data_IF_351057750742
#
_entry.id   IF_351057750742
#
_cell.length_a   1.000
_cell.length_b   1.000
_cell.length_c   1.000
_cell.angle_alpha   90.00
_cell.angle_beta   90.00
_cell.angle_gamma   90.00
#
_symmetry.space_group_name_H-M   'P 1'
#
loop_
_entity.id
_entity.type
_entity.pdbx_description
1 polymer ?
#
# COMPACT_ATOMS: atom_id res chain seq x y z
N UNK A 1 -3.92 -9.26 -18.56
CA UNK A 1 -4.32 -8.99 -17.37
C UNK A 1 -4.52 -11.32 -16.84
N UNK A 2 -4.09 -11.07 -15.49
CA UNK A 2 -4.02 -12.24 -15.33
C UNK A 2 -5.12 -12.75 -13.83
N UNK A 3 -5.96 -13.29 -14.18
CA UNK A 3 -6.72 -13.44 -12.28
C UNK A 3 -6.83 -14.89 -12.12
N UNK A 4 -6.19 -14.82 -10.21
CA UNK A 4 -6.08 -16.46 -9.59
C UNK A 4 -6.84 -15.87 -8.72
N UNK A 5 -6.65 -16.75 -7.24
CA UNK A 5 -7.00 -17.10 -5.95
C UNK A 5 -5.94 -17.83 -5.45
N UNK A 6 -4.77 -17.13 -4.20
CA UNK A 6 -4.84 -17.69 -3.33
C UNK A 6 -4.89 -17.59 -1.67
N UNK A 7 -4.59 -19.23 -1.40
CA UNK A 7 -4.92 -19.24 -0.11
C UNK A 7 -3.81 -18.97 0.87
N UNK A 8 -4.30 -18.71 1.72
CA UNK A 8 -3.25 -17.96 2.39
C UNK A 8 -2.90 -18.69 3.81
N UNK A 9 -1.54 -19.68 3.92
CA UNK A 9 -1.95 -20.49 5.49
C UNK A 9 -1.62 -19.09 7.07
N UNK A 10 -0.93 -18.50 6.11
CA UNK A 10 -0.88 -17.04 7.34
C UNK A 10 -2.25 -16.68 8.18
N UNK A 11 -3.26 -16.30 7.18
CA UNK A 11 -4.43 -15.94 7.57
C UNK A 11 -5.32 -17.25 7.74
N UNK A 12 -5.30 -18.17 7.01
CA UNK A 12 -6.29 -19.10 6.62
C UNK A 12 -7.50 -18.15 5.57
N UNK A 13 -7.00 -17.65 4.73
CA UNK A 13 -8.47 -16.60 3.99
C UNK A 13 -7.72 -17.40 2.68
N UNK A 14 -8.80 -16.88 1.80
CA UNK A 14 -8.30 -16.92 0.40
C UNK A 14 -8.89 -15.71 -0.21
N UNK A 15 -8.08 -14.94 -0.97
CA UNK A 15 -7.53 -13.68 -1.84
C UNK A 15 -7.59 -13.82 -3.02
N UNK A 16 -8.64 -13.13 -3.93
CA UNK A 16 -8.56 -13.01 -5.26
C UNK A 16 -7.32 -12.32 -5.48
N UNK A 17 -6.28 -12.37 -7.02
CA UNK A 17 -5.27 -11.77 -6.87
C UNK A 17 -5.21 -11.37 -8.42
N UNK A 18 -4.97 -9.78 -8.34
CA UNK A 18 -5.06 -9.63 -10.19
C UNK A 18 -4.02 -9.34 -10.59
N UNK A 19 -3.42 -9.33 -11.54
CA UNK A 19 -2.03 -9.10 -12.14
C UNK A 19 -1.88 -8.33 -13.51
N UNK A 20 -1.40 -7.25 -13.53
CA UNK A 20 -1.35 -6.33 -14.47
C UNK A 20 0.27 -6.13 -14.94
N UNK A 21 0.08 -6.85 -16.17
CA UNK A 21 1.95 -6.73 -16.73
C UNK A 21 2.18 -5.58 -18.10
N UNK A 22 3.10 -4.88 -17.67
CA UNK A 22 3.34 -3.71 -18.52
C UNK A 22 3.85 -3.91 -20.04
N UNK A 23 3.75 -3.64 -21.09
CA UNK A 23 4.61 -3.48 -22.40
C UNK A 23 5.98 -4.11 -21.67
N UNK A 24 6.62 -3.33 -20.88
CA UNK A 24 8.24 -3.74 -21.02
C UNK A 24 8.58 -5.34 -20.56
N UNK A 25 7.30 -6.10 -19.71
CA UNK A 25 7.38 -7.09 -19.45
C UNK A 25 7.37 -8.64 -20.60
N UNK A 26 6.62 -7.85 -21.92
CA UNK A 26 7.02 -8.48 -22.96
C UNK A 26 7.98 -8.42 -23.86
N UNK A 27 8.28 -7.06 -23.57
CA UNK A 27 9.57 -6.64 -24.65
C UNK A 27 10.75 -6.97 -24.13
N UNK A 28 11.65 -7.14 -23.06
CA UNK A 28 12.54 -7.40 -22.22
C UNK A 28 12.64 -8.46 -21.31
N UNK A 29 13.98 -9.01 -20.81
CA UNK A 29 14.34 -9.80 -19.76
C UNK A 29 14.94 -9.18 -17.99
N UNK A 30 14.81 -7.64 -18.46
CA UNK A 30 15.27 -7.27 -16.92
C UNK A 30 14.02 -7.54 -16.09
N UNK A 31 14.19 -7.82 -14.41
CA UNK A 31 13.14 -7.95 -13.17
C UNK A 31 12.23 -5.99 -13.36
N UNK A 32 11.28 -6.02 -13.16
CA UNK A 32 9.80 -4.91 -12.98
C UNK A 32 9.98 -4.94 -11.51
N UNK A 33 9.93 -3.78 -11.04
CA UNK A 33 9.05 -3.45 -10.10
C UNK A 33 7.95 -3.74 -9.77
N UNK A 34 7.40 -3.72 -8.72
CA UNK A 34 6.08 -4.39 -8.64
C UNK A 34 5.18 -3.33 -7.58
N UNK A 35 3.52 -3.23 -7.37
CA UNK A 35 3.04 -2.63 -6.87
C UNK A 35 1.96 -3.42 -5.96
N UNK A 36 1.99 -3.66 -5.34
CA UNK A 36 0.78 -4.25 -4.41
C UNK A 36 -0.44 -3.75 -3.96
N UNK A 37 -1.54 -3.75 -4.36
CA UNK A 37 -2.72 -2.66 -4.13
C UNK A 37 -3.68 -3.38 -3.00
N UNK A 38 -3.55 -3.34 -2.01
CA UNK A 38 -5.00 -3.85 -0.73
C UNK A 38 -6.38 -3.46 -1.35
N UNK A 39 -7.25 -4.64 -1.09
CA UNK A 39 -8.38 -3.94 -1.60
C UNK A 39 -8.71 -3.38 -3.49
N UNK A 40 -7.87 -4.35 -4.04
CA UNK A 40 -7.80 -3.98 -5.45
C UNK A 40 -9.22 -4.23 -5.96
N UNK A 41 -10.14 -4.94 -5.55
CA UNK A 41 -11.18 -5.27 -5.99
C UNK A 41 -12.72 -3.90 -5.51
N UNK A 42 -12.54 -3.43 -4.60
CA UNK A 42 -13.00 -2.33 -4.55
C UNK A 42 -13.70 -0.96 -5.22
N UNK A 43 -15.25 -0.94 -5.59
CA UNK A 43 -15.53 -0.11 -6.05
C UNK A 43 -15.79 1.13 -6.26
N UNK A 44 -15.43 1.96 -7.13
CA UNK A 44 -15.15 3.29 -6.98
C UNK A 44 -16.68 4.71 -7.17
N UNK A 45 -17.09 3.73 -6.84
CA UNK A 45 -19.13 3.76 -7.16
C UNK A 45 -20.20 2.84 -6.52
N UNK A 46 -21.28 3.55 -6.54
CA UNK A 46 -22.48 2.52 -6.03
C UNK A 46 -22.99 1.91 -6.86
N UNK A 47 -22.73 1.53 -8.22
CA UNK A 47 -23.31 0.64 -9.57
C UNK A 47 -22.03 -0.13 -9.26
N UNK A 48 -22.91 -1.21 -9.64
CA UNK A 48 -22.10 -2.60 -9.70
C UNK A 48 -21.04 -2.81 -11.41
N UNK A 49 -21.31 -1.81 -11.96
CA UNK A 49 -20.54 -1.78 -13.76
C UNK A 49 -19.62 0.09 -13.01
N UNK A 50 -19.42 -0.10 -11.68
CA UNK A 50 -18.25 0.95 -11.41
C UNK A 50 -16.32 0.45 -11.75
N UNK A 51 -15.98 0.76 -12.10
CA UNK A 51 -14.35 1.04 -12.33
C UNK A 51 -14.02 0.30 -10.80
N UNK A 52 -13.38 -0.99 -10.61
CA UNK A 52 -12.99 -1.28 -9.16
C UNK A 52 -11.47 -0.71 -9.52
N UNK A 53 -10.85 -0.03 -8.07
CA UNK A 53 -9.82 0.10 -7.65
C UNK A 53 -7.85 -0.08 -8.72
N UNK A 54 -7.74 -1.78 -8.72
CA UNK A 54 -7.27 -1.69 -9.44
C UNK A 54 -7.50 -1.37 -10.83
N UNK A 55 -9.11 -1.44 -11.57
CA UNK A 55 -8.69 -1.85 -13.41
C UNK A 55 -8.90 0.14 -13.46
N UNK A 56 -8.77 1.31 -12.45
CA UNK A 56 -8.34 2.16 -12.50
C UNK A 56 -6.83 2.77 -12.46
N UNK A 57 -6.38 2.40 -11.18
CA UNK A 57 -5.08 2.48 -11.28
C UNK A 57 -4.39 1.20 -12.53
N UNK A 58 -4.33 0.57 -13.07
CA UNK A 58 -4.56 0.21 -14.22
C UNK A 58 -4.48 0.81 -15.64
N UNK A 59 -5.54 1.96 -15.30
CA UNK A 59 -5.56 2.80 -16.52
C UNK A 59 -4.41 4.36 -16.13
N UNK A 60 -4.63 4.33 -15.03
CA UNK A 60 -3.31 5.08 -14.96
C UNK A 60 -2.17 5.02 -15.24
N UNK A 61 -1.57 3.76 -15.02
CA UNK A 61 -0.50 3.45 -14.84
C UNK A 61 -0.37 3.25 -16.98
N UNK A 62 -1.07 2.65 -17.38
CA UNK A 62 -1.58 2.84 -18.66
C UNK A 62 -1.29 4.01 -19.72
N UNK A 63 -2.14 4.79 -18.89
CA UNK A 63 -2.23 6.78 -19.50
C UNK A 63 -0.50 6.98 -19.26
N UNK A 64 -0.03 6.97 -18.28
CA UNK A 64 1.51 7.18 -17.78
C UNK A 64 2.44 6.25 -18.30
N UNK A 65 2.30 5.20 -19.29
CA UNK A 65 3.67 4.51 -19.44
C UNK A 65 4.28 3.92 -18.21
N UNK A 66 4.20 3.86 -16.98
CA UNK A 66 4.40 3.48 -15.85
C UNK A 66 4.65 1.69 -16.14
N UNK A 67 6.23 1.51 -16.36
CA UNK A 67 6.55 -0.10 -16.40
C UNK A 67 7.09 -0.69 -15.17
N UNK A 68 5.92 -0.67 -14.63
CA UNK A 68 6.06 -1.74 -13.41
C UNK A 68 4.58 -2.29 -13.35
N UNK A 69 4.78 -4.02 -12.62
CA UNK A 69 3.90 -5.18 -12.18
C UNK A 69 2.73 -4.40 -11.36
N UNK A 70 1.48 -4.40 -11.68
CA UNK A 70 0.08 -4.12 -10.98
C UNK A 70 -0.08 -5.57 -10.16
N UNK A 71 -0.09 -5.60 -8.50
CA UNK A 71 -1.22 -6.65 -8.21
C UNK A 71 -1.94 -6.38 -7.13
N UNK A 72 -3.32 -6.06 -7.68
CA UNK A 72 -4.39 -6.02 -6.65
C UNK A 72 -4.93 -7.57 -5.98
N UNK A 73 -4.54 -7.18 -4.64
CA UNK A 73 -5.29 -8.16 -3.42
C UNK A 73 -6.78 -8.19 -3.35
N UNK A 74 -7.26 -9.26 -3.84
CA UNK A 74 -8.87 -8.88 -3.69
C UNK A 74 -9.64 -8.30 -1.47
N UNK A 75 -10.74 -8.07 -1.03
CA UNK A 75 -10.70 -7.14 -0.29
C UNK A 75 -10.95 -8.41 0.27
N UNK A 76 -10.70 -8.41 2.20
CA UNK A 76 -11.22 -9.43 2.82
C UNK A 76 -12.67 -9.29 3.82
N UNK A 77 -13.44 -10.06 4.20
CA UNK A 77 -14.23 -10.32 5.02
C UNK A 77 -14.00 -9.65 6.45
N UNK A 78 -12.58 -9.41 6.59
CA UNK A 78 -12.27 -9.41 7.81
C UNK A 78 -11.17 -8.17 7.85
N UNK A 79 -11.76 -7.45 6.87
CA UNK A 79 -10.74 -5.94 6.81
C UNK A 79 -10.18 -5.16 8.11
N UNK A 80 -11.13 -5.23 9.15
CA UNK A 80 -11.26 -4.63 10.43
C UNK A 80 -10.23 -5.41 11.57
N UNK A 81 -9.51 -6.89 10.98
CA UNK A 81 -8.52 -7.08 11.94
C UNK A 81 -7.65 -7.58 10.65
N UNK A 82 -7.43 -7.75 9.58
CA UNK A 82 -6.34 -7.94 8.41
C UNK A 82 -5.74 -6.91 8.21
N UNK A 83 -6.23 -5.59 8.45
CA UNK A 83 -5.66 -4.29 8.10
C UNK A 83 -5.22 -3.72 9.60
N UNK A 84 -5.90 -3.70 10.66
CA UNK A 84 -5.63 -3.30 11.92
C UNK A 84 -4.69 -3.88 12.83
N UNK A 85 -3.93 -3.42 13.43
CA UNK A 85 -3.14 -4.42 14.47
C UNK A 85 -3.84 -5.19 15.89
N UNK A 86 -3.72 -5.95 16.38
CA UNK A 86 -2.04 -6.82 15.66
C UNK A 86 -2.33 -7.81 14.90
N UNK A 87 -4.01 -7.61 14.36
CA UNK A 87 -3.80 -8.84 13.20
C UNK A 87 -2.97 -7.89 11.55
N UNK A 88 -2.49 -7.05 11.48
CA UNK A 88 -2.24 -6.34 10.63
C UNK A 88 -0.93 -7.11 10.52
N UNK A 89 -0.10 -7.68 11.46
CA UNK A 89 1.18 -8.58 11.02
C UNK A 89 0.75 -9.37 10.06
N UNK A 90 -0.06 -10.40 10.63
CA UNK A 90 -0.72 -11.59 10.04
C UNK A 90 -0.78 -11.68 8.71
N UNK A 91 -1.20 -10.36 8.20
CA UNK A 91 -1.84 -10.02 6.96
C UNK A 91 -0.29 -9.78 6.12
N UNK A 92 0.45 -9.11 6.82
CA UNK A 92 1.89 -8.64 6.07
C UNK A 92 2.72 -9.82 6.28
N UNK A 93 2.59 -10.96 6.81
CA UNK A 93 3.03 -11.87 6.76
C UNK A 93 2.46 -13.00 5.03
N UNK A 94 1.23 -12.58 4.91
CA UNK A 94 0.66 -13.28 4.07
C UNK A 94 1.45 -12.24 2.39
N UNK A 95 1.30 -11.58 2.94
CA UNK A 95 1.66 -10.20 1.24
C UNK A 95 2.79 -10.74 1.18
N UNK A 96 4.25 -10.75 2.40
CA UNK A 96 5.89 -10.53 2.04
C UNK A 96 6.35 -12.12 1.85
N UNK A 97 5.99 -13.69 2.76
CA UNK A 97 5.93 -14.75 2.61
C UNK A 97 5.10 -15.72 1.63
N UNK A 98 4.01 -15.14 1.22
CA UNK A 98 3.55 -16.06 -0.15
C UNK A 98 3.36 -15.41 -1.38
N UNK A 99 2.50 -14.33 -1.08
CA UNK A 99 2.22 -13.56 -2.27
C UNK A 99 3.45 -12.96 -3.16
N UNK A 100 3.78 -12.33 -2.73
CA UNK A 100 5.10 -11.62 -3.49
C UNK A 100 6.12 -12.44 -4.02
N UNK A 101 6.57 -13.27 -3.07
CA UNK A 101 7.32 -14.54 -3.68
C UNK A 101 6.93 -15.50 -4.69
N UNK A 102 5.52 -16.03 -4.70
CA UNK A 102 5.13 -16.21 -5.72
C UNK A 102 4.59 -15.56 -7.05
N UNK A 103 4.75 -13.98 -7.10
CA UNK A 103 4.52 -13.15 -7.95
C UNK A 103 5.51 -12.72 -8.67
N UNK A 104 6.64 -12.98 -7.79
CA UNK A 104 8.41 -12.73 -8.50
C UNK A 104 8.80 -14.20 -9.72
N UNK A 105 8.66 -15.66 -8.78
CA UNK A 105 8.67 -16.68 -10.00
C UNK A 105 8.20 -16.14 -10.73
N UNK A 106 6.82 -16.35 -10.81
CA UNK A 106 6.10 -16.32 -12.07
C UNK A 106 5.99 -15.29 -12.69
N UNK A 107 5.94 -13.43 -12.33
CA UNK A 107 6.53 -12.43 -13.46
C UNK A 107 7.95 -11.86 -13.59
N UNK A 108 8.76 -12.26 -13.03
CA UNK A 108 10.16 -11.57 -13.24
C UNK A 108 10.26 -9.80 -12.59
N UNK A 109 9.36 -10.14 -11.16
CA UNK A 109 9.27 -8.74 -10.02
C UNK A 109 10.60 -8.91 -9.72
N UNK A 110 10.92 -7.44 -9.39
CA UNK A 110 12.07 -7.51 -8.40
C UNK A 110 11.89 -7.35 -7.06
N UNK A 111 12.14 -7.97 -6.14
CA UNK A 111 12.36 -8.40 -4.66
C UNK A 111 12.96 -7.18 -3.56
N UNK A 112 13.64 -6.16 -4.77
CA UNK A 112 14.12 -5.23 -4.09
C UNK A 112 13.10 -3.67 -4.35
N UNK A 113 12.49 -3.70 -5.65
CA UNK A 113 11.35 -2.95 -5.95
C UNK A 113 10.08 -2.75 -5.51
N UNK A 114 9.94 -2.88 -4.44
CA UNK A 114 8.68 -3.27 -4.42
C UNK A 114 7.26 -1.94 -3.66
N UNK A 115 6.61 -1.83 -4.03
CA UNK A 115 5.43 -1.23 -3.47
C UNK A 115 4.22 -0.93 -2.73
N UNK A 116 3.62 -0.94 -1.44
CA UNK A 116 2.54 -1.56 -0.81
C UNK A 116 1.92 -0.11 -1.15
N UNK A 117 0.57 -0.26 -1.74
CA UNK A 117 -0.20 1.03 -1.81
C UNK A 117 -1.52 0.25 -0.83
N UNK A 118 -2.49 1.07 -0.08
CA UNK A 118 -3.83 1.34 0.66
C UNK A 118 -4.39 2.61 0.45
N UNK A 119 -5.58 2.34 0.81
CA UNK A 119 -7.08 3.27 1.40
C UNK A 119 -7.25 2.89 2.52
N UNK A 120 -7.73 4.11 2.95
CA UNK A 120 -8.69 4.23 4.65
C UNK A 120 -8.26 3.10 5.65
N UNK A 121 -8.57 1.77 6.28
CA UNK A 121 -7.76 1.01 6.72
C UNK A 121 -6.60 -0.02 6.24
N UNK A 122 -6.92 0.11 4.85
CA UNK A 122 -5.96 -0.06 4.12
C UNK A 122 -4.22 0.50 4.02
N UNK A 123 -4.69 2.22 4.01
CA UNK A 123 -3.85 2.99 4.19
C UNK A 123 -3.10 2.97 5.91
N UNK A 124 -3.83 3.32 6.97
CA UNK A 124 -3.13 2.37 7.74
C UNK A 124 -2.61 1.34 8.06
N UNK A 125 -2.79 0.30 7.49
CA UNK A 125 -2.27 -1.29 6.97
C UNK A 125 -0.64 -1.03 6.43
N UNK A 126 -0.86 0.31 5.40
CA UNK A 126 0.06 0.53 5.05
C UNK A 126 1.45 0.92 5.55
N UNK A 127 0.94 1.58 6.89
CA UNK A 127 1.95 2.61 7.67
C UNK A 127 2.26 1.50 8.97
N UNK A 128 1.61 0.40 9.36
CA UNK A 128 1.63 -0.60 10.46
C UNK A 128 2.79 -1.50 9.80
N UNK A 129 2.66 -1.48 8.62
CA UNK A 129 3.84 -2.55 7.62
C UNK A 129 4.60 -1.80 7.72
N UNK A 130 5.22 -1.00 8.02
CA UNK A 130 6.49 -0.49 7.71
C UNK A 130 7.11 0.02 9.17
N UNK A 131 6.00 0.21 10.07
CA UNK A 131 6.46 0.09 11.59
C UNK A 131 6.75 -1.54 12.09
N UNK A 132 5.92 -2.11 11.68
CA UNK A 132 6.31 -4.01 12.24
C UNK A 132 7.61 -4.16 11.46
N UNK A 133 7.86 -4.01 9.74
CA UNK A 133 9.14 -4.18 9.49
C UNK A 133 10.45 -3.55 10.50
N UNK A 134 10.27 -2.16 10.25
CA UNK A 134 11.15 -1.33 10.58
C UNK A 134 11.83 -1.67 12.16
N UNK A 135 10.78 -1.51 13.01
CA UNK A 135 10.94 -2.47 14.58
C UNK A 135 11.51 -4.18 14.08
N UNK A 136 11.43 -5.36 13.09
CA UNK A 136 12.34 -6.32 12.69
C UNK A 136 13.60 -5.60 12.20
N UNK A 137 13.85 -4.51 11.68
CA UNK A 137 15.08 -4.19 11.09
C UNK A 137 15.13 -4.65 9.36
N UNK A 138 14.29 -5.15 9.04
CA UNK A 138 13.89 -5.40 7.35
C UNK A 138 12.86 -5.09 6.91
N UNK A 139 12.93 -4.49 6.18
CA UNK A 139 11.99 -3.93 5.02
C UNK A 139 11.64 -5.08 3.77
N UNK A 140 10.73 -5.24 3.70
CA UNK A 140 10.14 -5.84 2.51
C UNK A 140 9.71 -4.93 1.10
N UNK A 141 9.34 -3.55 1.24
CA UNK A 141 9.08 -3.03 0.49
C UNK A 141 10.30 -1.51 0.54
N UNK A 142 10.22 -1.00 -0.52
CA UNK A 142 10.78 0.55 -0.94
C UNK A 142 10.28 1.44 -0.75
N UNK A 143 8.80 1.25 -1.27
CA UNK A 143 7.68 2.26 -1.25
C UNK A 143 6.60 1.91 -0.56
N UNK A 144 5.99 3.47 0.16
CA UNK A 144 5.11 2.76 0.81
C UNK A 144 3.58 4.19 0.26
N UNK A 145 2.56 3.61 0.10
CA UNK A 145 1.69 4.93 -0.41
C UNK A 145 0.37 4.48 0.18
N UNK A 146 0.36 5.59 1.73
CA UNK A 146 -0.97 5.27 2.50
C UNK A 146 -2.01 6.93 2.43
N UNK A 147 -3.06 6.05 1.56
CA UNK A 147 -4.20 7.30 1.54
C UNK A 147 -5.17 7.19 2.13
N UNK A 148 -5.47 8.09 2.86
CA UNK A 148 -6.85 8.38 3.80
C UNK A 148 -6.56 7.71 4.69
N UNK A 149 -5.63 7.26 5.90
CA UNK A 149 -5.44 6.47 6.87
C UNK A 149 -6.10 6.59 7.65
N UNK A 150 -6.66 5.42 8.12
CA UNK A 150 -8.32 5.00 8.79
C UNK A 150 -8.14 3.94 10.01
N UNK A 151 -7.79 4.37 11.15
CA UNK A 151 -7.85 3.39 12.30
C UNK A 151 -8.90 3.54 12.97
N UNK A 152 -10.26 3.45 12.28
CA UNK A 152 -11.46 2.95 12.12
C UNK A 152 -12.18 3.03 13.77
N UNK A 153 -13.34 2.64 14.35
CA UNK A 153 -13.72 2.62 15.57
C UNK A 153 -13.16 1.60 16.61
N UNK A 154 -11.87 1.00 16.17
CA UNK A 154 -11.32 -0.09 16.59
C UNK A 154 -9.80 0.21 17.03
N UNK A 155 -9.26 1.38 16.82
CA UNK A 155 -8.33 1.55 17.60
C UNK A 155 -8.38 2.63 17.74
N UNK A 156 -7.79 3.85 18.77
CA UNK A 156 -7.37 5.11 18.49
C UNK A 156 -6.59 5.72 17.80
N UNK A 157 -6.33 7.28 16.98
CA UNK A 157 -4.92 7.54 16.88
C UNK A 157 -3.81 7.77 18.09
N UNK A 158 -4.03 7.62 19.27
CA UNK A 158 -3.00 7.67 20.22
C UNK A 158 -2.10 6.59 20.22
N UNK A 159 -2.82 5.35 20.12
CA UNK A 159 -2.41 3.99 20.08
C UNK A 159 -1.70 3.83 18.82
N UNK A 160 -2.14 4.50 18.01
CA UNK A 160 -1.34 3.98 16.69
C UNK A 160 -0.06 5.40 16.76
N UNK A 161 0.00 6.20 17.04
CA UNK A 161 1.01 6.87 16.92
C UNK A 161 1.69 6.23 18.02
N UNK A 162 1.90 6.06 19.41
CA UNK A 162 2.03 5.54 20.45
C UNK A 162 3.03 4.34 19.67
N UNK A 163 2.29 3.24 19.02
CA UNK A 163 3.40 2.46 18.19
C UNK A 163 4.33 3.07 17.54
N UNK A 164 4.08 4.15 16.60
CA UNK A 164 4.93 4.48 15.21
C UNK A 164 5.54 5.06 16.04
N UNK A 165 5.95 5.73 17.43
CA UNK A 165 6.86 6.29 17.74
C UNK A 165 8.44 5.59 18.21
N UNK A 166 7.79 4.17 18.31
CA UNK A 166 9.09 3.05 18.39
C UNK A 166 9.81 3.18 17.57
N UNK A 167 9.70 4.12 16.63
CA UNK A 167 10.56 3.63 14.91
C UNK A 167 11.79 4.90 15.36
N UNK A 168 11.42 5.90 16.44
CA UNK A 168 12.28 6.57 16.20
C UNK A 168 14.01 6.43 16.58
N UNK A 169 14.80 7.00 15.85
CA UNK A 169 16.52 5.92 15.56
C UNK A 169 16.50 4.90 15.07
N UNK A 170 15.50 4.43 14.20
CA UNK A 170 15.48 3.14 13.47
C UNK A 170 15.85 3.61 12.36
N UNK A 171 17.01 2.52 11.03
CA UNK A 171 16.66 2.75 9.70
C UNK A 171 16.04 2.17 9.10
N UNK A 172 15.16 3.27 8.31
CA UNK A 172 14.17 2.90 7.51
C UNK A 172 14.53 3.17 5.95
N UNK A 173 15.31 2.50 4.98
CA UNK A 173 15.59 2.97 3.71
C UNK A 173 14.40 2.80 2.87
N UNK A 174 13.25 3.53 3.18
CA UNK A 174 12.15 3.28 2.00
C UNK A 174 11.76 4.80 1.74
N UNK A 175 10.78 4.78 0.90
CA UNK A 175 9.95 6.08 0.62
C UNK A 175 8.91 6.20 1.76
N UNK A 176 8.16 6.69 2.46
CA UNK A 176 6.78 6.79 2.87
C UNK A 176 6.14 7.84 2.60
N UNK A 177 4.78 7.78 1.85
CA UNK A 177 4.16 9.01 1.58
C UNK A 177 2.96 9.06 1.51
N UNK A 178 2.68 9.83 2.57
CA UNK A 178 0.82 9.79 3.13
C UNK A 178 0.72 10.87 2.56
N UNK A 179 -0.31 10.75 1.79
CA UNK A 179 -1.89 11.16 1.16
C UNK A 179 -3.14 11.25 1.21
N UNK A 180 -3.60 12.22 1.53
CA UNK A 180 -5.14 12.13 1.85
C UNK A 180 -6.00 13.35 1.31
N UNK A 181 -7.46 13.19 1.76
CA UNK A 181 -8.31 14.49 1.79
C UNK A 181 -8.10 15.75 2.35
N UNK A 182 -8.30 16.82 2.18
CA UNK A 182 -7.86 18.21 2.56
C UNK A 182 -8.75 18.28 4.41
N UNK A 183 -10.32 17.70 3.71
CA UNK A 183 -10.92 17.65 5.01
C UNK A 183 -11.19 16.32 5.77
N UNK A 184 -10.72 14.69 5.14
CA UNK A 184 -10.76 13.42 5.43
C UNK A 184 -9.81 13.59 6.63
N UNK A 185 -9.25 12.38 7.15
CA UNK A 185 -8.21 11.64 8.00
C UNK A 185 -7.32 12.58 8.42
N UNK A 186 -6.49 13.18 7.13
CA UNK A 186 -5.45 13.72 7.04
C UNK A 186 -5.24 14.43 8.12
N UNK A 187 -6.85 15.27 8.74
CA UNK A 187 -6.70 16.23 9.60
C UNK A 187 -6.54 15.39 11.19
N UNK A 188 -7.07 14.74 11.24
CA UNK A 188 -7.29 13.29 12.37
C UNK A 188 -6.14 12.51 12.59
N UNK A 189 -5.30 11.90 11.54
CA UNK A 189 -4.25 10.79 11.61
C UNK A 189 -3.26 11.33 10.98
N UNK A 190 -3.54 11.67 9.66
CA UNK A 190 -2.45 12.13 8.44
C UNK A 190 -1.36 13.33 9.33
N UNK A 191 -1.91 14.32 9.69
CA UNK A 191 -0.82 15.43 10.05
C UNK A 191 -0.42 15.04 10.99
N UNK A 192 -0.99 14.36 11.95
CA UNK A 192 -0.14 13.77 13.12
C UNK A 192 1.07 13.06 13.36
N UNK A 193 0.35 12.08 12.25
CA UNK A 193 1.47 11.05 11.63
C UNK A 193 2.54 11.48 10.90
N UNK A 194 2.23 12.21 10.14
CA UNK A 194 3.76 13.37 9.62
C UNK A 194 4.52 13.99 10.38
N UNK A 195 3.58 14.60 11.20
CA UNK A 195 4.51 15.44 11.65
C UNK A 195 5.43 15.08 13.29
N UNK A 196 4.73 14.19 13.42
CA UNK A 196 5.77 13.00 14.63
C UNK A 196 6.66 12.38 13.81
N UNK A 197 6.47 11.88 12.70
CA UNK A 197 7.71 11.05 11.66
C UNK A 197 8.78 11.94 11.41
N UNK A 198 8.12 13.18 10.84
CA UNK A 198 9.62 14.13 10.44
C UNK A 198 10.14 15.03 11.57
N UNK A 199 9.57 14.63 13.13
CA UNK A 199 10.26 15.19 14.24
C UNK A 199 11.62 13.88 14.55
N UNK A 200 11.06 12.67 14.23
CA UNK A 200 12.03 11.67 14.29
C UNK A 200 13.43 11.83 13.62
N UNK A 201 14.62 10.64 13.87
CA UNK A 201 15.57 10.43 12.93
C UNK A 201 15.59 8.93 12.78
N UNK A 202 14.99 8.91 11.85
CA UNK A 202 15.22 7.45 10.92
C UNK A 202 15.93 7.90 9.56
N UNK A 203 17.26 7.38 10.06
CA UNK A 203 18.01 7.10 8.74
C UNK A 203 17.63 6.45 7.53
N UNK A 204 17.85 7.39 5.94
CA UNK A 204 17.27 6.39 4.96
C UNK A 204 15.74 6.39 4.41
N UNK A 205 15.20 7.03 5.71
CA UNK A 205 13.20 7.37 5.26
C UNK A 205 13.56 9.12 4.43
N UNK A 206 12.98 8.60 3.41
CA UNK A 206 11.58 9.80 2.69
C UNK A 206 10.72 10.06 2.90
N UNK A 207 9.97 10.58 3.55
CA UNK A 207 9.04 11.05 4.24
C UNK A 207 8.35 11.85 3.13
N UNK A 208 7.33 11.88 2.44
CA UNK A 208 6.74 12.57 1.69
C UNK A 208 4.89 12.71 2.17
N UNK A 209 4.61 14.09 2.44
CA UNK A 209 3.16 14.41 1.81
C UNK A 209 2.66 15.35 0.79
N UNK A 210 1.09 14.80 0.80
CA UNK A 210 0.18 15.64 -0.50
C UNK A 210 -1.59 15.40 0.11
N UNK A 211 -1.79 16.69 0.16
CA UNK A 211 -3.57 16.57 0.29
C UNK A 211 -4.03 17.17 -1.15
N UNK A 212 -5.07 16.37 -1.20
CA UNK A 212 -6.01 16.72 -2.29
C UNK A 212 -7.34 17.38 -1.77
N UNK A 213 -7.99 18.24 -2.54
CA UNK A 213 -9.71 19.02 -2.77
C UNK A 213 -10.27 17.46 -3.01
N UNK A 214 -10.65 17.05 -2.48
CA UNK A 214 -11.01 15.34 -2.86
C UNK A 214 -11.54 14.55 -1.71
N UNK A 215 -12.92 13.86 -2.20
CA UNK A 215 -13.72 13.14 -0.79
C UNK A 215 -12.69 12.20 -0.53
N UNK A 216 -12.98 11.42 0.62
CA UNK A 216 -11.91 10.27 1.11
C UNK A 216 -11.77 9.22 0.28
N UNK A 217 -12.40 8.98 -0.30
CA UNK A 217 -12.18 7.84 -1.31
C UNK A 217 -11.41 8.39 -2.63
N UNK A 218 -12.15 9.66 -3.17
CA UNK A 218 -11.73 10.39 -4.10
C UNK A 218 -10.36 11.03 -4.00
N UNK A 219 -9.43 10.75 -2.96
CA UNK A 219 -8.23 11.12 -2.67
C UNK A 219 -7.34 10.30 -3.30
N UNK A 220 -7.73 8.65 -3.34
CA UNK A 220 -7.08 7.61 -4.06
C UNK A 220 -6.13 7.73 -5.05
N UNK A 221 -7.19 8.19 -6.30
CA UNK A 221 -6.29 8.21 -7.84
C UNK A 221 -5.52 9.31 -7.60
N UNK A 222 -5.68 10.40 -7.29
CA UNK A 222 -4.32 11.85 -7.33
C UNK A 222 -3.33 11.20 -6.91
N UNK A 223 -3.66 10.36 -5.49
CA UNK A 223 -2.49 10.29 -4.42
C UNK A 223 -1.67 9.27 -5.30
N UNK A 224 -2.35 8.23 -6.07
CA UNK A 224 -1.31 6.87 -7.03
C UNK A 224 -0.94 7.44 -7.75
N UNK A 225 -1.39 8.47 -8.51
CA UNK A 225 -0.85 9.21 -9.69
C UNK A 225 0.53 9.88 -9.67
N UNK A 226 0.24 10.66 -8.51
CA UNK A 226 1.60 11.39 -7.67
C UNK A 226 2.21 10.25 -7.38
N UNK A 227 2.41 9.34 -6.70
CA UNK A 227 3.22 7.95 -6.11
C UNK A 227 3.90 7.95 -7.37
N UNK A 228 3.28 7.53 -8.39
CA UNK A 228 3.62 6.82 -9.71
C UNK A 228 4.97 7.75 -10.10
N UNK A 229 4.89 9.08 -10.43
CA UNK A 229 5.71 10.06 -10.58
C UNK A 229 7.15 10.03 -9.34
N UNK A 230 6.70 9.68 -8.53
CA UNK A 230 7.88 9.92 -7.27
C UNK A 230 8.28 8.73 -7.03
N UNK A 231 8.34 7.35 -7.39
CA UNK A 231 8.31 5.93 -7.09
C UNK A 231 9.25 5.63 -8.18
N UNK A 232 8.81 5.66 -9.39
CA UNK A 232 9.15 5.82 -10.62
C UNK A 232 9.04 6.25 -12.24
N UNK A 233 9.97 7.70 -11.68
CA UNK A 233 10.06 8.72 -12.62
C UNK A 233 10.58 8.19 -13.46
#
# INVERSE_FOLDING_TARGET
MINSSLRSEATGGSYAIRVYLPPAHAAGTAPLPTIYVTEGDALYGSSGLAPTRFDTFKQVMQRRGTQAILVGIGGTAQRGTDFLLPGAAVYLNFITKELAPSIERQYRADPKRRALSGLSHGGYFVVAALVIEGMAGALSFSHYLSTEASVGGHGNATSFLAYEKQLDGKPLPATLFLTGATNGNTVLIGNPLYAQMAAQSNPGLTLLKAEYNASHVGADVPAFEDALARFFP
#
